data_IF_116293527676
#
_entry.id   IF_116293527676
#
_cell.length_a   1.000
_cell.length_b   1.000
_cell.length_c   1.000
_cell.angle_alpha   90.00
_cell.angle_beta   90.00
_cell.angle_gamma   90.00
#
_symmetry.space_group_name_H-M   'P 1'
#
loop_
_entity.id
_entity.type
_entity.pdbx_description
1 polymer ?
#
# COMPACT_ATOMS: atom_id res chain seq x y z
N UNK A 1 -17.06 -0.79 8.56
CA UNK A 1 -15.57 -0.96 8.54
C UNK A 1 -15.39 0.49 8.04
N UNK A 2 -13.97 1.07 8.47
CA UNK A 2 -14.98 2.63 8.31
C UNK A 2 -12.59 3.01 8.51
N UNK A 3 -11.89 1.86 8.82
CA UNK A 3 -10.57 2.19 8.94
C UNK A 3 -9.40 2.55 8.16
N UNK A 4 -9.85 2.23 6.88
CA UNK A 4 -8.78 2.69 5.35
C UNK A 4 -9.23 3.33 4.85
N UNK A 5 -10.17 4.80 5.17
CA UNK A 5 -9.82 6.00 4.74
C UNK A 5 -8.96 7.03 4.58
N UNK A 6 -8.71 7.26 3.86
CA UNK A 6 -7.25 8.41 3.36
C UNK A 6 -6.74 9.06 4.16
N UNK A 7 -5.82 8.12 4.62
CA UNK A 7 -4.91 8.73 5.59
C UNK A 7 -3.17 9.42 5.03
N UNK A 8 -3.52 10.95 5.32
CA UNK A 8 -2.03 11.36 5.18
C UNK A 8 -1.54 11.67 6.05
N UNK A 9 -0.72 10.34 6.39
CA UNK A 9 0.34 10.38 7.71
C UNK A 9 1.53 11.28 6.82
N UNK A 10 1.74 12.07 7.51
CA UNK A 10 2.66 13.52 7.93
C UNK A 10 4.11 12.78 8.44
N UNK A 11 4.87 11.58 7.46
CA UNK A 11 5.92 11.45 8.18
C UNK A 11 6.98 12.98 7.39
N UNK A 12 7.80 13.75 8.00
CA UNK A 12 8.71 14.62 8.00
C UNK A 12 9.26 14.26 6.82
N UNK A 13 8.76 14.38 5.66
CA UNK A 13 9.59 14.40 4.24
C UNK A 13 8.64 13.89 3.23
N UNK A 14 7.61 12.92 3.05
CA UNK A 14 6.73 12.10 2.35
C UNK A 14 5.53 12.06 2.83
N UNK A 15 4.57 12.58 1.69
CA UNK A 15 3.18 12.66 1.67
C UNK A 15 3.04 11.49 1.32
N UNK A 16 1.06 11.10 1.67
CA UNK A 16 0.67 9.23 1.13
C UNK A 16 -0.47 9.60 1.14
N UNK A 17 -0.65 9.54 -0.16
CA UNK A 17 -2.35 9.47 -0.78
C UNK A 17 -3.15 7.82 -1.31
N UNK A 18 -3.61 7.19 -0.27
CA UNK A 18 -3.90 5.55 -0.48
C UNK A 18 -5.41 5.95 -0.93
N UNK A 19 -5.74 4.51 -2.16
CA UNK A 19 -6.78 4.42 -2.34
C UNK A 19 -7.37 3.42 -1.98
N UNK A 20 -7.98 2.82 -1.32
CA UNK A 20 -8.73 1.57 -0.82
C UNK A 20 -9.46 0.90 -2.22
N UNK A 21 -9.22 -0.36 -2.60
CA UNK A 21 -10.05 -1.34 -2.95
C UNK A 21 -11.09 -1.78 -3.05
N UNK A 22 -12.26 -2.21 -2.95
CA UNK A 22 -13.28 -3.43 -2.60
C UNK A 22 -13.37 -4.62 -2.15
N UNK A 23 -14.40 -4.77 -1.62
CA UNK A 23 -14.65 -6.23 -0.95
C UNK A 23 -15.60 -6.74 -1.55
N UNK A 24 -15.92 -6.53 -2.21
CA UNK A 24 -17.02 -7.04 -3.84
C UNK A 24 -16.04 -7.29 -4.91
N UNK A 25 -15.34 -7.61 -5.23
CA UNK A 25 -14.41 -6.91 -6.39
C UNK A 25 -15.22 -7.52 -7.76
N UNK A 26 -15.90 -8.70 -7.71
CA UNK A 26 -16.50 -9.26 -8.99
C UNK A 26 -18.18 -8.66 -9.17
N UNK A 27 -18.93 -8.56 -8.00
CA UNK A 27 -19.81 -7.63 -7.99
C UNK A 27 -19.77 -6.26 -8.87
N UNK A 28 -17.95 -5.95 -8.04
CA UNK A 28 -18.52 -4.43 -8.04
C UNK A 28 -17.28 -4.33 -10.20
N UNK A 29 -16.75 -4.88 -10.41
CA UNK A 29 -16.00 -5.08 -11.47
C UNK A 29 -17.14 -5.78 -12.76
N UNK A 30 -18.28 -6.57 -12.64
CA UNK A 30 -19.44 -6.41 -13.61
C UNK A 30 -20.15 -5.18 -13.75
N UNK A 31 -19.95 -3.99 -11.96
CA UNK A 31 -20.81 -3.35 -12.23
C UNK A 31 -20.32 -2.06 -12.29
N UNK A 32 -18.63 -2.06 -12.87
CA UNK A 32 -17.44 -1.23 -12.97
C UNK A 32 -17.46 -0.82 -14.51
N UNK A 33 -18.82 -0.96 -15.46
CA UNK A 33 -18.90 -0.48 -17.17
C UNK A 33 -17.85 -0.62 -17.66
N UNK A 34 -16.53 -1.91 -17.76
CA UNK A 34 -15.97 -2.03 -18.74
C UNK A 34 -16.35 -2.40 -19.89
N UNK A 35 -17.27 -2.02 -20.37
CA UNK A 35 -17.79 -2.38 -21.85
C UNK A 35 -17.86 -0.98 -22.63
N UNK A 36 -18.05 0.03 -21.84
CA UNK A 36 -17.77 1.67 -22.10
C UNK A 36 -16.73 2.40 -21.75
N UNK A 37 -16.43 3.21 -22.60
CA UNK A 37 -15.13 3.90 -22.41
C UNK A 37 -15.58 5.34 -22.57
N UNK A 38 -14.69 6.12 -21.51
CA UNK A 38 -14.91 7.93 -21.54
C UNK A 38 -13.90 8.56 -22.32
N UNK A 39 -13.90 9.48 -23.07
CA UNK A 39 -12.52 10.67 -23.19
C UNK A 39 -12.23 11.11 -22.07
N UNK A 40 -10.40 11.03 -22.12
CA UNK A 40 -10.06 11.87 -20.79
C UNK A 40 -8.48 12.26 -21.27
N UNK A 41 -8.63 13.56 -20.77
CA UNK A 41 -9.37 13.90 -19.68
C UNK A 41 -10.16 14.77 -20.12
N UNK A 42 -11.31 15.38 -19.36
CA UNK A 42 -12.50 15.61 -19.68
C UNK A 42 -12.48 16.58 -20.87
N UNK A 43 -13.18 16.17 -21.59
CA UNK A 43 -13.34 17.13 -23.16
C UNK A 43 -13.87 18.76 -23.32
N UNK A 44 -14.33 18.78 -22.12
CA UNK A 44 -14.48 20.57 -21.68
C UNK A 44 -13.15 20.85 -21.40
N UNK A 45 -12.21 20.46 -20.84
CA UNK A 45 -11.09 21.05 -20.81
C UNK A 45 -10.37 21.58 -22.05
N UNK A 46 -9.85 22.83 -21.72
CA UNK A 46 -9.56 23.40 -22.84
C UNK A 46 -8.67 23.75 -23.67
N UNK A 47 -7.56 22.84 -23.00
CA UNK A 47 -6.04 22.29 -24.08
C UNK A 47 -5.97 20.76 -23.15
N UNK A 48 -6.08 20.04 -24.13
CA UNK A 48 -5.68 18.59 -23.97
C UNK A 48 -4.09 17.91 -23.90
N UNK A 49 -3.75 17.94 -23.23
CA UNK A 49 -2.04 18.58 -23.20
C UNK A 49 -1.76 16.89 -23.94
N UNK A 50 -2.46 15.76 -23.80
CA UNK A 50 -2.22 14.45 -24.07
C UNK A 50 -2.49 14.89 -25.72
N UNK A 51 -1.38 15.33 -26.76
CA UNK A 51 -1.53 15.49 -28.17
C UNK A 51 -1.59 14.24 -28.73
N UNK A 52 -1.43 13.23 -28.54
CA UNK A 52 -1.49 11.83 -29.32
C UNK A 52 -2.83 10.98 -29.07
N UNK A 53 -3.46 10.85 -30.03
CA UNK A 53 -5.02 10.09 -30.23
C UNK A 53 -6.32 10.69 -29.73
N UNK A 54 -7.08 9.51 -29.09
CA UNK A 54 -8.09 10.31 -28.68
C UNK A 54 -8.03 8.87 -26.63
N UNK A 55 -7.36 9.26 -25.67
CA UNK A 55 -7.10 8.91 -24.71
C UNK A 55 -8.48 8.44 -24.18
N UNK A 56 -8.94 7.24 -24.10
CA UNK A 56 -10.12 7.21 -23.14
C UNK A 56 -10.02 6.06 -21.83
N UNK A 57 -10.79 6.40 -21.23
CA UNK A 57 -10.57 5.44 -19.73
C UNK A 57 -11.53 4.67 -19.65
N UNK A 58 -12.30 3.54 -18.67
CA UNK A 58 -13.12 2.60 -18.15
C UNK A 58 -13.92 3.95 -17.59
N UNK A 59 -15.20 3.62 -18.14
CA UNK A 59 -16.73 4.66 -17.60
C UNK A 59 -16.61 4.86 -16.25
N UNK A 60 -17.01 3.48 -15.74
CA UNK A 60 -17.11 3.72 -14.23
C UNK A 60 -15.91 3.74 -13.43
N UNK A 61 -14.66 3.26 -13.89
CA UNK A 61 -13.43 4.00 -13.17
C UNK A 61 -13.55 5.90 -13.16
N UNK A 62 -13.67 5.87 -14.43
CA UNK A 62 -14.21 7.52 -14.73
C UNK A 62 -15.47 8.57 -13.91
N UNK A 63 -16.16 7.91 -13.54
CA UNK A 63 -17.56 8.13 -13.06
C UNK A 63 -16.74 7.76 -11.22
N UNK A 64 -16.25 7.30 -11.19
CA UNK A 64 -16.08 7.20 -9.63
C UNK A 64 -14.97 8.41 -9.39
N UNK A 65 -13.71 8.41 -10.03
CA UNK A 65 -13.12 9.07 -10.27
C UNK A 65 -13.64 11.29 -10.05
N UNK A 66 -14.20 11.28 -10.96
CA UNK A 66 -15.07 12.84 -11.04
C UNK A 66 -16.11 12.97 -10.36
N UNK A 67 -16.97 11.58 -10.04
CA UNK A 67 -18.74 11.52 -9.11
C UNK A 67 -19.28 11.96 -10.32
N UNK A 68 -21.16 11.64 -10.38
CA UNK A 68 -22.20 11.67 -11.30
C UNK A 68 -22.40 13.04 -10.64
N UNK A 69 -22.14 14.36 -11.57
CA UNK A 69 -22.40 15.64 -11.11
C UNK A 69 -21.79 16.40 -10.30
N UNK A 70 -20.13 16.12 -10.38
CA UNK A 70 -18.63 16.81 -10.18
C UNK A 70 -18.28 17.36 -8.47
N UNK A 71 -19.15 15.88 -7.66
CA UNK A 71 -18.89 16.13 -6.57
C UNK A 71 -17.98 14.64 -5.94
N UNK A 72 -17.26 14.24 -6.76
CA UNK A 72 -16.60 12.93 -6.89
C UNK A 72 -15.11 12.97 -6.23
N UNK A 73 -14.53 12.04 -5.50
CA UNK A 73 -13.38 11.53 -5.09
C UNK A 73 -12.61 12.30 -5.66
N UNK A 74 -12.53 13.38 -6.64
CA UNK A 74 -11.27 14.50 -7.00
C UNK A 74 -11.54 15.60 -6.23
N UNK A 75 -12.18 16.25 -5.68
CA UNK A 75 -12.65 17.68 -5.58
C UNK A 75 -11.94 17.10 -3.72
N UNK A 76 -12.11 16.57 -3.36
CA UNK A 76 -11.68 16.21 -1.77
C UNK A 76 -10.30 15.84 -1.87
N UNK A 77 -9.73 15.22 -2.35
CA UNK A 77 -8.39 15.06 -2.87
C UNK A 77 -7.84 16.20 -3.04
N UNK A 78 -8.05 16.96 -3.93
CA UNK A 78 -7.43 18.25 -4.78
C UNK A 78 -7.37 19.38 -3.63
N UNK A 79 -8.75 19.75 -2.43
CA UNK A 79 -8.78 20.83 -1.57
C UNK A 79 -7.71 19.87 -0.76
N UNK A 80 -7.66 18.65 -0.20
CA UNK A 80 -6.82 18.47 1.18
C UNK A 80 -5.21 18.65 0.34
N UNK A 81 -4.74 18.29 -1.17
CA UNK A 81 -3.70 18.65 -1.47
C UNK A 81 -3.41 20.30 -1.33
N UNK A 82 -4.22 21.04 -1.72
CA UNK A 82 -4.22 22.44 -1.87
C UNK A 82 -4.04 23.04 -0.16
N UNK A 83 -4.66 22.90 0.61
CA UNK A 83 -4.74 22.95 2.04
C UNK A 83 -3.01 22.51 2.55
N UNK A 84 -2.27 21.66 1.76
CA UNK A 84 -0.75 21.45 2.77
C UNK A 84 0.44 21.73 1.24
N UNK A 85 0.93 22.55 1.62
CA UNK A 85 2.29 22.34 0.94
C UNK A 85 3.34 21.18 0.75
N UNK A 86 2.70 20.16 -0.05
CA UNK A 86 3.05 18.94 -0.73
C UNK A 86 4.13 19.23 -1.94
N UNK A 87 5.40 19.13 -1.01
CA UNK A 87 6.61 19.18 -2.09
C UNK A 87 6.75 17.35 -2.60
N UNK A 88 6.44 16.32 -1.68
CA UNK A 88 6.32 15.30 -2.31
C UNK A 88 4.89 14.47 -2.32
N UNK A 89 4.61 13.60 -3.09
CA UNK A 89 3.75 12.44 -3.20
C UNK A 89 3.44 11.33 -3.48
N UNK A 90 3.61 10.31 -2.57
CA UNK A 90 3.32 8.93 -3.04
C UNK A 90 1.84 8.55 -2.88
N UNK A 91 1.58 7.84 -3.89
CA UNK A 91 0.00 7.58 -4.65
C UNK A 91 0.17 6.09 -4.63
N UNK A 92 -0.80 5.29 -3.98
CA UNK A 92 -1.09 4.09 -3.68
C UNK A 92 -2.01 3.49 -3.73
N UNK A 93 -2.34 2.43 -4.52
CA UNK A 93 -4.02 1.81 -4.64
C UNK A 93 -3.77 0.37 -5.15
N UNK A 94 -4.53 -0.49 -3.90
CA UNK A 94 -4.89 -2.11 -4.46
C UNK A 94 -6.59 -2.25 -5.00
N UNK A 95 -6.29 -2.91 -6.09
CA UNK A 95 -7.33 -3.45 -6.83
C UNK A 95 -8.24 -2.10 -7.65
N UNK A 96 -9.36 -2.00 -7.08
CA UNK A 96 -10.05 -0.62 -8.14
C UNK A 96 -9.20 0.18 -7.38
N UNK A 97 -8.70 0.62 -6.33
CA UNK A 97 -7.93 1.56 -5.72
C UNK A 97 -6.71 2.09 -6.55
N UNK A 98 -6.11 0.88 -7.10
CA UNK A 98 -5.11 0.90 -7.74
C UNK A 98 -5.17 1.61 -9.57
N UNK A 99 -6.80 1.15 -10.06
CA UNK A 99 -7.38 2.17 -11.03
C UNK A 99 -7.35 3.71 -10.78
N UNK A 100 -7.78 3.80 -9.41
CA UNK A 100 -8.07 5.07 -8.78
C UNK A 100 -6.76 6.11 -8.76
N UNK A 101 -5.53 5.41 -8.50
CA UNK A 101 -4.40 5.53 -7.68
C UNK A 101 -3.83 5.95 -9.54
N UNK A 102 -3.90 5.32 -10.62
CA UNK A 102 -3.86 5.83 -11.85
C UNK A 102 -4.22 6.72 -12.28
N UNK A 103 -5.76 7.08 -12.60
CA UNK A 103 -6.38 8.59 -12.88
C UNK A 103 -6.05 9.21 -12.05
N UNK A 104 -6.09 9.76 -10.72
CA UNK A 104 -5.91 10.60 -9.57
C UNK A 104 -3.77 11.29 -10.10
N UNK A 105 -3.26 10.02 -10.33
CA UNK A 105 -2.31 10.27 -10.75
C UNK A 105 -1.66 11.74 -11.94
N UNK A 106 -2.49 10.95 -13.36
CA UNK A 106 -2.78 11.65 -14.02
C UNK A 106 -3.30 13.15 -14.38
N UNK A 107 -4.34 12.73 -13.48
CA UNK A 107 -5.42 13.98 -13.37
C UNK A 107 -4.23 15.12 -12.68
N UNK A 108 -3.37 14.93 -11.83
CA UNK A 108 -2.47 15.97 -10.70
C UNK A 108 -1.62 16.36 -11.45
N UNK A 109 -0.83 15.34 -12.59
CA UNK A 109 -0.14 16.04 -13.17
C UNK A 109 0.04 16.62 -14.63
N UNK A 110 -1.53 16.32 -15.01
CA UNK A 110 -1.99 17.24 -15.93
C UNK A 110 -2.55 18.74 -15.33
N UNK A 111 -3.10 18.76 -14.10
CA UNK A 111 -3.70 19.85 -13.84
C UNK A 111 -2.98 20.92 -12.65
N UNK A 112 -1.88 20.18 -12.18
CA UNK A 112 -0.98 21.11 -10.94
C UNK A 112 0.51 21.05 -11.64
N UNK A 113 0.83 22.44 -12.24
CA UNK A 113 2.74 22.51 -12.26
C UNK A 113 3.15 22.85 -11.36
N UNK A 114 4.36 22.52 -10.46
CA UNK A 114 4.93 20.80 -10.23
C UNK A 114 4.43 20.74 -8.77
N UNK A 115 3.34 19.94 -8.47
CA UNK A 115 3.82 18.98 -7.51
C UNK A 115 5.57 18.42 -7.68
N UNK A 116 5.89 18.62 -6.20
CA UNK A 116 7.27 17.78 -6.64
C UNK A 116 7.03 15.91 -7.21
N UNK A 117 8.51 15.42 -6.51
CA UNK A 117 8.32 13.95 -6.63
C UNK A 117 7.44 13.37 -6.44
N UNK A 118 6.48 13.11 -7.67
CA UNK A 118 5.26 12.38 -7.38
C UNK A 118 5.74 10.79 -7.63
N UNK A 119 5.31 9.61 -6.95
CA UNK A 119 5.67 8.50 -7.19
C UNK A 119 4.30 6.82 -6.99
N UNK A 120 3.93 6.57 -7.81
CA UNK A 120 2.78 5.74 -8.12
C UNK A 120 2.98 4.50 -7.84
N UNK A 121 2.27 3.46 -6.64
CA UNK A 121 2.56 2.26 -6.34
C UNK A 121 0.92 1.59 -6.96
N UNK A 122 0.59 0.84 -7.72
CA UNK A 122 0.00 0.20 -7.65
C UNK A 122 -0.22 -1.09 -7.41
N UNK A 123 -0.96 -1.98 -6.66
CA UNK A 123 -0.95 -3.83 -6.56
C UNK A 123 -2.24 -4.06 -6.89
N UNK A 124 -2.08 -4.95 -7.99
CA UNK A 124 -3.07 -5.82 -8.48
C UNK A 124 -4.46 -5.04 -9.17
N UNK A 125 -3.87 -3.73 -9.66
CA UNK A 125 -4.40 -2.58 -10.52
C UNK A 125 -5.10 -3.44 -12.10
N UNK A 126 -6.38 -3.30 -12.31
CA UNK A 126 -6.88 -3.79 -13.44
C UNK A 126 -6.25 -2.02 -14.88
N UNK A 127 -6.49 -2.85 -16.02
CA UNK A 127 -5.99 -2.32 -16.92
C UNK A 127 -7.08 -0.65 -16.73
N UNK A 128 -6.43 0.56 -17.18
CA UNK A 128 -7.77 1.61 -16.46
C UNK A 128 -7.93 2.02 -18.26
N UNK A 129 -7.17 2.48 -19.07
CA UNK A 129 -7.75 2.91 -20.46
C UNK A 129 -6.97 2.01 -21.64
N UNK A 130 -7.13 2.71 -22.54
CA UNK A 130 -6.73 2.52 -24.13
C UNK A 130 -4.90 2.98 -24.24
N UNK A 131 -4.51 2.52 -25.74
CA UNK A 131 -3.43 3.32 -25.93
C UNK A 131 -2.92 4.20 -25.46
N UNK A 132 -3.76 5.41 -26.06
CA UNK A 132 -3.53 6.73 -26.31
C UNK A 132 -3.16 7.55 -24.61
N UNK A 133 -4.26 6.69 -23.64
CA UNK A 133 -4.02 6.88 -22.58
C UNK A 133 -2.76 6.77 -21.87
N UNK A 134 -2.39 5.12 -22.07
CA UNK A 134 -1.11 4.55 -21.55
C UNK A 134 0.07 5.94 -22.26
N UNK A 135 0.03 6.54 -23.71
CA UNK A 135 0.89 7.14 -24.04
C UNK A 135 1.12 8.85 -22.83
N UNK A 136 -0.28 9.00 -23.00
CA UNK A 136 -0.31 10.09 -22.15
C UNK A 136 0.21 10.32 -21.20
N UNK A 137 -0.18 8.94 -20.27
CA UNK A 137 -0.13 8.63 -18.67
C UNK A 137 1.70 8.41 -18.69
N UNK A 138 2.43 8.11 -19.40
CA UNK A 138 3.91 7.37 -19.41
C UNK A 138 4.81 8.83 -19.62
N UNK A 139 3.58 10.02 -20.52
CA UNK A 139 4.49 11.20 -20.61
C UNK A 139 4.68 12.37 -19.79
N UNK A 140 3.47 12.01 -18.41
CA UNK A 140 3.49 12.31 -17.14
C UNK A 140 3.74 12.28 -15.97
N UNK A 141 3.75 10.73 -15.75
CA UNK A 141 4.03 10.28 -14.77
C UNK A 141 5.16 9.51 -14.83
N UNK A 142 6.34 9.52 -14.85
CA UNK A 142 7.57 8.90 -14.69
C UNK A 142 8.02 8.03 -13.31
N UNK A 143 7.23 7.93 -12.80
CA UNK A 143 7.28 7.16 -11.49
C UNK A 143 6.44 6.31 -10.75
N UNK A 144 6.04 5.60 -12.03
CA UNK A 144 4.88 4.47 -11.90
C UNK A 144 4.94 3.27 -11.51
N UNK A 145 4.74 2.16 -10.41
CA UNK A 145 5.17 0.94 -10.52
C UNK A 145 3.98 0.29 -10.24
N UNK A 146 3.42 -0.86 -11.15
CA UNK A 146 2.50 -1.74 -10.92
C UNK A 146 3.23 -3.07 -10.15
N UNK A 147 2.73 -3.65 -9.26
CA UNK A 147 3.15 -4.70 -8.81
C UNK A 147 1.78 -5.67 -9.11
N UNK A 148 2.47 -6.78 -9.89
CA UNK A 148 1.39 -8.10 -10.09
C UNK A 148 1.69 -9.12 -9.24
N UNK A 149 1.07 -10.02 -8.93
CA UNK A 149 1.11 -11.01 -7.56
C UNK A 149 1.03 -12.10 -8.36
N UNK A 150 2.08 -13.26 -9.15
CA UNK A 150 1.69 -14.22 -9.65
C UNK A 150 0.87 -14.41 -10.31
N UNK A 151 -0.18 -15.40 -10.30
CA UNK A 151 -1.17 -15.41 -11.01
C UNK A 151 -2.60 -14.59 -10.81
N UNK A 152 -2.45 -13.36 -10.11
CA UNK A 152 -3.28 -12.45 -9.96
C UNK A 152 -4.29 -12.04 -11.40
N UNK A 153 -5.19 -12.61 -11.23
CA UNK A 153 -5.91 -12.57 -12.51
C UNK A 153 -6.74 -11.24 -12.51
N UNK A 154 -6.55 -10.24 -11.92
CA UNK A 154 -7.44 -8.76 -12.04
C UNK A 154 -6.09 -7.78 -12.69
N UNK A 155 -4.89 -7.68 -12.52
CA UNK A 155 -4.82 -7.39 -13.80
C UNK A 155 -4.63 -7.51 -15.18
N UNK A 156 -5.40 -8.68 -15.55
CA UNK A 156 -5.66 -9.08 -16.77
C UNK A 156 -7.05 -8.43 -17.08
N UNK A 157 -7.61 -7.96 -16.44
CA UNK A 157 -9.17 -7.33 -16.70
C UNK A 157 -8.63 -5.74 -16.65
N UNK A 158 -9.24 -5.06 -17.46
CA UNK A 158 -10.34 -5.86 -19.00
C UNK A 158 -8.93 -6.36 -20.11
N UNK A 159 -9.39 -7.44 -20.37
CA UNK A 159 -9.29 -8.18 -21.33
C UNK A 159 -8.76 -7.14 -22.62
N UNK A 160 -7.53 -6.91 -22.81
CA UNK A 160 -6.93 -6.03 -24.42
C UNK A 160 -7.55 -5.65 -25.27
N UNK A 161 -8.93 -6.46 -25.59
CA UNK A 161 -9.89 -6.52 -26.94
C UNK A 161 -11.03 -6.78 -25.80
N UNK A 162 -12.11 -6.32 -25.53
CA UNK A 162 -13.02 -6.72 -24.54
C UNK A 162 -14.54 -6.43 -25.55
N UNK A 163 -14.37 -7.27 -26.61
CA UNK A 163 -15.15 -7.65 -27.75
C UNK A 163 -16.47 -8.13 -27.38
N UNK A 164 -16.56 -9.16 -26.06
CA UNK A 164 -17.48 -9.92 -25.61
C UNK A 164 -18.71 -9.35 -25.62
N UNK A 165 -19.09 -8.66 -25.95
CA UNK A 165 -20.47 -7.32 -26.12
C UNK A 165 -21.14 -6.78 -27.20
N UNK A 166 -20.27 -6.57 -28.16
CA UNK A 166 -20.31 -6.05 -29.31
C UNK A 166 -19.65 -4.55 -29.14
N UNK A 167 -19.04 -4.27 -28.13
CA UNK A 167 -18.25 -2.89 -27.94
C UNK A 167 -16.70 -2.84 -28.15
N UNK A 168 -16.39 -1.76 -28.65
CA UNK A 168 -15.07 -1.45 -29.07
C UNK A 168 -13.82 -0.85 -28.42
N UNK A 169 -14.00 -1.44 -27.37
CA UNK A 169 -13.60 -0.99 -25.68
C UNK A 169 -12.15 -1.49 -26.26
N UNK A 170 -11.02 -0.64 -26.10
CA UNK A 170 -8.94 -1.24 -25.99
C UNK A 170 -8.55 -0.85 -24.83
N UNK A 171 -7.84 -1.80 -24.08
CA UNK A 171 -7.39 -1.46 -22.77
C UNK A 171 -6.28 -2.18 -23.17
N UNK A 172 -5.21 -1.21 -21.68
CA UNK A 172 -3.71 -1.28 -22.15
C UNK A 172 -3.23 -0.98 -20.67
N UNK A 173 -2.09 -1.59 -19.61
CA UNK A 173 -1.56 -1.23 -18.71
C UNK A 173 -0.92 0.06 -19.14
N UNK A 174 -0.42 0.76 -17.99
CA UNK A 174 0.68 2.02 -18.00
C UNK A 174 2.46 1.51 -17.43
N UNK A 175 3.09 1.91 -18.10
CA UNK A 175 4.19 1.76 -17.76
C UNK A 175 4.57 0.98 -16.60
N UNK A 176 5.80 0.33 -16.67
CA UNK A 176 6.36 -0.03 -15.55
C UNK A 176 6.09 -1.53 -14.52
N UNK A 177 5.44 -2.76 -14.88
CA UNK A 177 5.69 -3.62 -14.10
C UNK A 177 6.19 -4.55 -13.43
N UNK A 178 6.10 -5.08 -11.74
CA UNK A 178 6.84 -5.53 -10.99
C UNK A 178 6.20 -6.63 -10.78
N UNK A 179 6.49 -7.56 -11.60
CA UNK A 179 5.71 -9.02 -11.74
C UNK A 179 6.66 -9.74 -10.50
N UNK A 180 5.93 -10.04 -9.28
CA UNK A 180 5.91 -12.09 -8.73
C UNK A 180 6.15 -12.93 -9.49
N UNK A 181 7.57 -13.30 -9.61
CA UNK A 181 6.55 -14.25 -10.63
C UNK A 181 7.00 -15.72 -10.35
N UNK A 182 7.58 -15.78 -8.72
CA UNK A 182 7.82 -17.24 -8.03
C UNK A 182 8.30 -17.13 -6.34
N UNK A 183 7.43 -18.04 -5.77
CA UNK A 183 7.62 -17.86 -4.40
C UNK A 183 8.77 -18.85 -3.56
N UNK A 184 9.17 -19.33 -4.64
CA UNK A 184 10.74 -20.39 -4.45
C UNK A 184 10.54 -21.29 -3.08
N UNK A 185 9.57 -22.36 -3.10
CA UNK A 185 9.94 -23.33 -1.95
C UNK A 185 10.09 -23.02 -0.49
N UNK A 186 9.77 -21.86 -0.25
CA UNK A 186 9.84 -20.87 1.10
C UNK A 186 9.11 -19.81 0.97
N UNK A 187 7.78 -19.76 1.41
CA UNK A 187 7.13 -18.45 1.59
C UNK A 187 7.31 -17.68 2.49
N UNK A 188 8.87 -17.52 3.41
CA UNK A 188 9.31 -16.96 4.15
C UNK A 188 10.18 -15.67 3.52
N UNK A 189 10.91 -15.99 2.14
CA UNK A 189 11.21 -14.99 1.44
C UNK A 189 11.14 -13.64 0.79
N UNK A 190 11.48 -12.55 0.70
CA UNK A 190 10.71 -11.39 -0.61
C UNK A 190 10.67 -12.52 -1.67
N UNK A 191 9.33 -12.25 -2.49
CA UNK A 191 9.41 -13.24 -3.63
C UNK A 191 10.37 -12.80 -4.67
N UNK A 192 10.81 -13.86 -5.71
CA UNK A 192 11.35 -13.13 -6.64
C UNK A 192 10.55 -12.31 -7.00
N UNK A 193 11.15 -11.26 -8.27
CA UNK A 193 11.02 -10.38 -8.98
C UNK A 193 11.01 -10.26 -10.45
N UNK A 194 10.28 -9.92 -11.06
CA UNK A 194 11.10 -9.19 -12.71
C UNK A 194 10.35 -7.74 -12.59
N UNK A 195 11.40 -7.45 -13.31
CA UNK A 195 10.91 -5.60 -14.02
C UNK A 195 10.84 -5.88 -15.29
N UNK A 196 9.32 -5.36 -15.48
CA UNK A 196 8.87 -4.99 -16.90
C UNK A 196 8.56 -3.69 -17.49
N UNK A 197 9.71 -2.57 -18.15
CA UNK A 197 9.70 -1.55 -17.90
C UNK A 197 8.76 -1.27 -18.93
N UNK A 198 8.16 -2.05 -20.15
CA UNK A 198 7.55 -1.43 -20.86
C UNK A 198 6.13 -2.42 -20.57
N UNK A 199 4.61 -1.85 -21.42
CA UNK A 199 3.91 -2.49 -21.20
C UNK A 199 3.43 -3.66 -21.99
N UNK A 200 2.54 -4.27 -21.59
CA UNK A 200 2.13 -5.71 -21.79
C UNK A 200 3.20 -7.12 -22.45
N UNK A 201 4.50 -6.78 -21.45
CA UNK A 201 5.41 -7.49 -21.87
C UNK A 201 5.02 -8.93 -21.74
N UNK A 202 5.76 -9.86 -22.65
CA UNK A 202 5.45 -11.22 -22.76
C UNK A 202 5.61 -12.11 -22.00
N UNK A 203 7.30 -11.39 -21.73
CA UNK A 203 8.20 -12.26 -20.59
C UNK A 203 7.56 -12.10 -19.20
N UNK A 204 6.77 -11.16 -18.84
CA UNK A 204 6.03 -10.77 -17.34
C UNK A 204 4.86 -11.47 -17.23
N UNK A 205 4.04 -10.68 -16.20
CA UNK A 205 2.74 -11.42 -16.09
C UNK A 205 1.46 -11.34 -17.24
N UNK A 206 1.35 -10.85 -18.25
CA UNK A 206 1.17 -11.12 -19.69
C UNK A 206 1.45 -12.20 -20.43
N UNK A 207 2.48 -13.11 -20.27
CA UNK A 207 2.60 -14.22 -20.73
C UNK A 207 2.44 -15.32 -19.62
N UNK A 208 2.37 -15.09 -18.49
CA UNK A 208 2.09 -15.86 -17.69
C UNK A 208 0.82 -16.86 -17.97
N UNK A 209 0.81 -18.07 -18.31
CA UNK A 209 -0.56 -18.81 -18.39
C UNK A 209 -1.22 -18.86 -16.72
N UNK A 210 -2.02 -17.65 -17.11
CA UNK A 210 -2.71 -17.14 -15.82
C UNK A 210 -4.03 -18.26 -15.91
N UNK A 211 -4.33 -19.57 -15.08
CA UNK A 211 -5.07 -20.79 -15.27
C UNK A 211 -6.77 -20.14 -15.44
N UNK A 212 -7.70 -20.17 -16.99
CA UNK A 212 -8.85 -19.52 -16.45
C UNK A 212 -9.85 -20.32 -15.81
N UNK A 213 -9.54 -21.73 -14.93
CA UNK A 213 -9.81 -22.50 -14.27
C UNK A 213 -10.10 -21.21 -12.38
N UNK A 214 -8.94 -20.79 -12.74
CA UNK A 214 -9.39 -19.75 -11.22
C UNK A 214 -10.28 -18.97 -11.48
N UNK A 215 -10.98 -18.66 -12.35
CA UNK A 215 -12.42 -18.15 -12.34
C UNK A 215 -13.76 -18.94 -11.53
N UNK A 216 -13.32 -20.16 -11.57
CA UNK A 216 -13.91 -21.34 -11.15
C UNK A 216 -14.81 -20.39 -9.36
N UNK A 217 -13.98 -20.01 -8.79
CA UNK A 217 -13.87 -19.59 -7.32
C UNK A 217 -13.75 -18.51 -6.74
N UNK A 218 -14.34 -17.59 -5.97
CA UNK A 218 -13.77 -16.56 -5.60
C UNK A 218 -12.90 -16.16 -5.33
N UNK A 219 -12.45 -17.71 -4.04
CA UNK A 219 -11.36 -17.98 -3.42
C UNK A 219 -9.68 -18.00 -4.50
N UNK A 220 -10.00 -18.40 -5.36
CA UNK A 220 -8.73 -18.68 -6.04
C UNK A 220 -8.51 -17.61 -6.92
N UNK A 221 -9.13 -16.60 -7.53
CA UNK A 221 -8.94 -15.47 -7.92
C UNK A 221 -8.42 -14.51 -6.54
N UNK A 222 -9.38 -14.57 -5.51
CA UNK A 222 -8.99 -13.63 -4.51
C UNK A 222 -7.13 -14.15 -4.03
N UNK A 223 -6.77 -15.22 -3.81
CA UNK A 223 -5.59 -15.85 -3.66
C UNK A 223 -4.51 -15.08 -3.54
N UNK A 224 -4.44 -14.58 -4.98
CA UNK A 224 -3.04 -13.87 -4.99
C UNK A 224 -2.98 -12.60 -5.23
N UNK A 225 -4.63 -12.00 -5.51
CA UNK A 225 -4.96 -10.39 -5.42
C UNK A 225 -5.16 -10.09 -4.27
N UNK A 226 -5.43 -10.49 -2.93
CA UNK A 226 -5.37 -10.58 -1.43
C UNK A 226 -4.08 -10.36 -1.08
N UNK A 227 -3.07 -10.93 -1.36
CA UNK A 227 -1.27 -11.51 -1.09
C UNK A 227 -0.42 -10.54 -1.74
N UNK A 228 0.07 -9.54 -0.79
CA UNK A 228 1.77 -8.52 -1.05
C UNK A 228 2.49 -8.71 -0.10
N UNK A 229 3.95 -8.97 -0.07
CA UNK A 229 5.00 -8.87 0.60
C UNK A 229 4.87 -9.92 1.99
N UNK A 230 3.70 -11.07 1.62
CA UNK A 230 3.40 -11.51 2.76
C UNK A 230 2.78 -11.14 3.70
N UNK A 231 1.63 -10.24 3.30
CA UNK A 231 0.47 -9.75 3.81
C UNK A 231 -0.65 -10.06 3.21
N UNK A 232 -1.67 -10.78 3.87
CA UNK A 232 -2.91 -10.49 3.58
C UNK A 232 -4.07 -9.20 3.94
N UNK A 233 -4.29 -8.59 2.69
CA UNK A 233 -4.74 -7.44 2.55
C UNK A 233 -6.37 -7.18 3.32
N UNK A 234 -6.78 -8.07 3.45
CA UNK A 234 -8.18 -8.31 3.78
C UNK A 234 -8.14 -8.56 5.30
N UNK A 235 -7.29 -9.31 5.18
CA UNK A 235 -7.16 -9.99 7.26
C UNK A 235 -6.31 -9.07 7.75
N UNK A 236 -5.44 -8.36 7.62
CA UNK A 236 -4.37 -7.78 7.95
C UNK A 236 -4.87 -6.33 8.64
N UNK A 237 -6.08 -5.66 8.42
CA UNK A 237 -6.54 -4.97 8.76
C UNK A 237 -7.89 -5.24 9.72
N UNK A 238 -8.06 -6.91 10.06
CA UNK A 238 -9.58 -6.84 9.94
C UNK A 238 -9.74 -6.98 11.75
N UNK A 239 -10.66 -6.36 12.08
CA UNK A 239 -10.52 -6.05 13.70
C UNK A 239 -9.73 -5.14 14.44
N UNK A 240 -9.31 -3.94 13.28
CA UNK A 240 -8.68 -2.87 13.85
C UNK A 240 -10.31 -1.92 13.82
N UNK A 241 -10.35 -1.63 14.91
CA UNK A 241 -11.03 -0.16 15.51
C UNK A 241 -9.73 0.67 15.58
N UNK A 242 -10.44 2.18 16.06
CA UNK A 242 -9.80 3.54 16.41
C UNK A 242 -9.34 3.65 17.77
N UNK A 243 -10.39 2.31 18.40
CA UNK A 243 -10.64 2.49 20.10
C UNK A 243 -9.86 1.45 20.04
N UNK A 244 -9.83 -0.09 19.83
CA UNK A 244 -9.15 -1.23 19.77
C UNK A 244 -7.53 -1.42 19.53
N UNK A 245 -6.73 0.08 19.49
CA UNK A 245 -5.91 -0.48 19.76
C UNK A 245 -5.44 -0.16 20.92
N UNK A 246 -5.90 -1.42 21.75
CA UNK A 246 -5.22 -2.42 22.92
C UNK A 246 -3.61 -2.32 22.42
N UNK A 247 -2.78 -1.21 22.13
CA UNK A 247 -1.63 -1.50 22.06
C UNK A 247 -1.13 -2.45 23.07
N UNK A 248 -0.68 -3.32 23.01
CA UNK A 248 0.19 -4.27 24.54
C UNK A 248 1.29 -2.74 25.03
N UNK A 249 1.06 -2.79 25.95
CA UNK A 249 2.14 -1.67 26.72
C UNK A 249 2.97 -1.77 27.17
N UNK A 250 4.01 -1.78 26.47
CA UNK A 250 5.22 -2.15 26.95
C UNK A 250 5.49 -1.07 28.06
N UNK A 251 5.28 -1.60 29.47
CA UNK A 251 6.07 -0.96 30.89
C UNK A 251 7.11 -1.44 31.12
N UNK A 252 8.15 0.10 31.18
CA UNK A 252 8.86 0.06 31.33
C UNK A 252 9.74 0.21 32.69
N UNK A 253 10.60 -0.25 33.48
CA UNK A 253 10.84 -0.21 34.98
C UNK A 253 12.40 -0.04 34.60
N UNK A 254 13.07 1.05 35.32
CA UNK A 254 13.97 1.46 35.39
C UNK A 254 15.35 1.39 36.79
N UNK A 255 15.26 0.32 36.37
CA UNK A 255 16.13 -0.59 37.94
C UNK A 255 17.28 -0.04 37.91
N UNK A 256 18.44 0.48 37.32
CA UNK A 256 19.63 1.01 37.89
C UNK A 256 20.33 2.10 37.07
N UNK A 257 21.17 3.24 37.53
CA UNK A 257 21.87 4.14 36.72
C UNK A 257 23.28 3.47 37.54
N UNK A 258 24.32 3.84 36.64
CA UNK A 258 25.82 3.64 36.91
C UNK A 258 26.86 4.12 35.89
N UNK A 259 28.02 4.47 35.86
CA UNK A 259 29.32 5.37 35.34
C UNK A 259 30.05 4.29 35.07
N UNK A 260 30.69 3.79 33.62
CA UNK A 260 32.01 3.94 33.04
C UNK A 260 32.41 4.37 31.93
N UNK A 261 33.75 4.32 31.94
CA UNK A 261 34.54 4.92 31.05
C UNK A 261 34.29 6.16 30.69
N UNK A 262 33.44 7.31 31.49
CA UNK A 262 33.44 8.25 31.22
C UNK A 262 31.61 8.51 30.86
N UNK A 263 31.17 7.52 30.78
CA UNK A 263 29.74 7.30 30.09
C UNK A 263 28.06 7.19 31.41
N UNK A 264 27.27 7.83 31.73
CA UNK A 264 26.41 7.21 32.15
C UNK A 264 25.30 5.93 31.49
N UNK A 265 25.65 5.01 32.07
CA UNK A 265 24.56 4.00 31.42
C UNK A 265 23.21 3.85 32.61
N UNK A 266 22.12 3.53 31.96
CA UNK A 266 21.13 3.42 32.33
C UNK A 266 20.38 1.70 32.17
N UNK A 267 19.77 0.65 33.40
CA UNK A 267 19.34 -0.63 32.60
C UNK A 267 17.96 -0.30 32.75
N UNK A 268 17.07 -0.89 32.04
CA UNK A 268 15.78 -1.06 31.60
C UNK A 268 15.02 -2.10 31.68
N UNK A 269 14.53 -2.75 32.67
CA UNK A 269 13.63 -4.04 32.66
C UNK A 269 12.17 -3.37 31.73
N UNK A 270 11.47 -4.14 30.53
CA UNK A 270 10.67 -4.28 29.99
C UNK A 270 9.78 -5.32 30.17
N UNK A 271 8.44 -5.01 30.49
CA UNK A 271 7.62 -6.18 29.96
C UNK A 271 6.45 -5.87 29.06
N UNK A 272 6.11 -7.15 28.50
CA UNK A 272 5.31 -7.12 27.28
C UNK A 272 4.19 -7.97 27.42
N UNK A 273 2.92 -7.52 27.83
CA UNK A 273 1.70 -8.52 28.41
C UNK A 273 1.04 -8.61 27.41
N UNK A 274 0.17 -9.68 26.97
CA UNK A 274 -0.92 -9.60 26.11
C UNK A 274 -2.07 -9.96 26.85
N UNK A 275 -2.77 -9.45 27.75
CA UNK A 275 -4.00 -9.58 28.46
C UNK A 275 -5.52 -9.69 27.67
N UNK A 276 -5.30 -9.70 26.54
CA UNK A 276 -6.48 -10.05 25.73
C UNK A 276 -6.69 -11.01 25.30
N UNK A 277 -7.79 -11.56 24.83
CA UNK A 277 -8.57 -13.12 24.82
C UNK A 277 -7.79 -13.53 23.20
N UNK A 278 -6.98 -12.77 22.46
CA UNK A 278 -7.02 -13.44 21.43
C UNK A 278 -4.80 -13.03 21.00
N UNK A 279 -5.00 -13.90 19.73
CA UNK A 279 -3.12 -13.46 19.71
C UNK A 279 -3.40 -12.23 18.89
N UNK A 280 -2.04 -11.37 19.04
CA UNK A 280 -1.83 -10.26 18.54
C UNK A 280 -0.64 -10.46 17.59
N UNK A 281 -1.16 -10.58 15.92
CA UNK A 281 -0.38 -10.41 14.97
C UNK A 281 0.27 -8.78 14.24
N UNK A 282 1.36 -8.94 14.35
CA UNK A 282 1.98 -7.92 13.90
C UNK A 282 2.25 -6.88 14.81
N UNK A 283 2.21 -6.71 16.27
CA UNK A 283 1.89 -5.87 17.45
C UNK A 283 2.88 -4.52 17.48
N UNK A 284 1.91 -3.48 17.78
CA UNK A 284 2.44 -2.03 17.55
C UNK A 284 2.37 -1.89 19.26
N UNK A 285 3.70 -1.78 19.63
CA UNK A 285 3.52 -1.09 21.33
C UNK A 285 3.88 0.29 21.89
N UNK A 286 3.11 0.84 22.79
CA UNK A 286 3.37 1.75 23.23
C UNK A 286 4.59 1.78 24.46
N UNK A 287 5.13 2.32 24.77
CA UNK A 287 6.22 2.73 25.85
C UNK A 287 5.84 3.62 27.01
N UNK A 288 5.56 2.94 28.39
CA UNK A 288 5.12 3.74 29.36
C UNK A 288 6.71 3.60 30.56
N UNK A 289 7.33 4.77 31.01
CA UNK A 289 7.68 5.97 30.22
C UNK A 289 8.49 5.53 28.67
N UNK A 290 8.02 6.88 28.12
CA UNK A 290 9.10 6.88 26.86
C UNK A 290 10.30 7.00 27.18
N UNK A 291 10.82 6.16 26.62
CA UNK A 291 12.69 6.25 26.43
C UNK A 291 13.02 6.18 25.45
N UNK A 292 13.60 7.00 24.92
CA UNK A 292 14.34 7.23 23.51
C UNK A 292 15.64 5.98 23.26
N UNK A 293 15.19 4.93 22.43
CA UNK A 293 16.45 3.71 22.42
C UNK A 293 17.08 4.23 21.46
N UNK A 294 18.59 3.13 21.57
CA UNK A 294 18.90 2.76 20.26
C UNK A 294 18.87 1.75 20.33
N UNK A 295 17.93 1.25 19.24
CA UNK A 295 17.38 0.47 18.06
C UNK A 295 17.73 -1.19 19.11
N UNK A 296 16.27 -1.70 19.54
CA UNK A 296 16.82 -3.23 19.99
C UNK A 296 16.59 -3.97 19.12
N UNK A 297 17.61 -5.04 19.39
CA UNK A 297 16.98 -6.18 18.21
C UNK A 297 15.68 -6.93 18.61
N UNK A 298 15.30 -7.27 17.06
CA UNK A 298 13.90 -7.26 16.95
C UNK A 298 13.03 -6.48 16.94
N UNK A 299 13.24 -4.95 17.89
CA UNK A 299 12.38 -3.87 18.07
C UNK A 299 12.88 -2.44 17.12
N UNK A 300 11.77 -2.09 16.53
CA UNK A 300 11.97 -0.71 15.72
C UNK A 300 11.07 0.27 16.31
N UNK A 301 11.86 1.16 16.84
CA UNK A 301 11.10 2.49 17.09
C UNK A 301 10.11 3.48 16.36
N UNK A 302 9.73 3.89 16.64
CA UNK A 302 9.05 5.14 15.60
C UNK A 302 8.59 6.41 16.57
N UNK A 303 8.19 7.24 16.26
CA UNK A 303 7.70 8.92 17.58
C UNK A 303 6.83 9.53 16.32
N UNK A 304 5.54 9.34 17.17
CA UNK A 304 4.44 10.05 16.39
C UNK A 304 3.85 11.16 17.57
N UNK A 305 3.58 12.21 17.85
CA UNK A 305 3.16 13.57 18.63
C UNK A 305 4.20 13.58 20.01
N UNK A 306 5.15 12.51 19.75
CA UNK A 306 6.04 12.27 21.45
C UNK A 306 5.90 11.43 21.67
N UNK A 307 4.83 10.59 21.15
CA UNK A 307 4.77 9.63 21.78
C UNK A 307 5.67 8.13 21.19
N UNK A 308 6.55 7.17 21.71
CA UNK A 308 7.50 6.02 21.09
C UNK A 308 6.46 5.16 20.77
N UNK A 309 6.26 4.59 20.01
CA UNK A 309 5.65 3.11 19.02
C UNK A 309 6.95 2.28 19.17
N UNK A 310 6.41 1.12 18.86
CA UNK A 310 7.44 -0.16 18.85
C UNK A 310 6.94 -0.97 17.95
N UNK A 311 7.88 -1.43 17.16
CA UNK A 311 7.60 -2.77 16.26
C UNK A 311 8.09 -3.98 16.71
N UNK A 312 7.77 -4.92 16.52
CA UNK A 312 8.39 -6.22 16.54
C UNK A 312 9.39 -6.47 14.78
N UNK A 313 10.20 -6.15 14.80
CA UNK A 313 10.58 -6.38 13.02
C UNK A 313 10.68 -8.24 12.91
N UNK A 314 10.08 -8.59 11.90
CA UNK A 314 9.78 -9.98 11.19
C UNK A 314 11.48 -10.08 11.43
N UNK A 315 11.57 -11.43 11.53
CA UNK A 315 13.22 -12.79 11.91
C UNK A 315 12.80 -13.35 10.49
N UNK A 316 13.26 -13.68 9.50
CA UNK A 316 13.09 -14.34 8.81
C UNK A 316 12.03 -14.78 7.97
N UNK A 317 11.00 -13.63 8.03
CA UNK A 317 9.90 -13.42 7.13
C UNK A 317 8.94 -14.61 7.75
N UNK A 318 8.76 -14.69 9.18
CA UNK A 318 7.64 -15.12 9.56
C UNK A 318 7.15 -13.96 10.54
N UNK A 319 5.44 -13.84 10.36
CA UNK A 319 5.14 -12.57 11.54
C UNK A 319 5.26 -12.77 12.66
N UNK A 320 5.39 -11.64 13.47
CA UNK A 320 5.39 -11.56 15.02
C UNK A 320 4.21 -11.82 15.67
N UNK A 321 4.20 -13.01 15.86
CA UNK A 321 2.72 -13.46 16.83
C UNK A 321 3.29 -13.19 18.75
N UNK A 322 1.97 -12.11 19.48
CA UNK A 322 1.96 -12.37 20.54
C UNK A 322 0.88 -13.35 21.04
N UNK A 323 1.32 -14.48 22.00
CA UNK A 323 -0.13 -15.25 22.36
C UNK A 323 -1.13 -14.33 22.87
N UNK A 324 -2.08 -15.07 23.04
CA UNK A 324 -3.16 -14.66 23.93
C UNK A 324 -2.44 -15.10 25.61
N UNK A 325 -2.91 -13.96 26.54
CA UNK A 325 -2.15 -14.45 28.14
C UNK A 325 -0.77 -14.48 28.08
N UNK A 326 0.14 -14.64 27.44
CA UNK A 326 1.45 -14.50 27.07
C UNK A 326 1.94 -12.94 27.87
N UNK A 327 3.46 -13.28 28.78
CA UNK A 327 3.97 -12.56 29.37
C UNK A 327 5.48 -12.28 28.34
N UNK A 328 6.22 -11.41 28.30
CA UNK A 328 7.50 -11.29 27.79
C UNK A 328 8.12 -10.56 28.63
N UNK A 329 9.78 -10.87 29.25
CA UNK A 329 10.24 -9.92 29.76
C UNK A 329 11.16 -9.73 28.95
N UNK A 330 12.27 -8.47 29.18
CA UNK A 330 13.33 -8.65 28.36
C UNK A 330 14.08 -7.00 28.91
N UNK A 331 15.01 -7.18 29.21
CA UNK A 331 16.24 -5.79 29.77
C UNK A 331 17.19 -5.43 28.59
N UNK A 332 17.43 -4.29 28.95
CA UNK A 332 18.37 -3.32 27.76
C UNK A 332 19.34 -2.36 28.41
N UNK A 333 20.30 -1.78 28.26
CA UNK A 333 21.38 -1.04 28.67
C UNK A 333 21.55 -0.02 27.90
N UNK A 334 20.91 1.46 28.37
CA UNK A 334 21.35 2.59 27.15
C UNK A 334 22.28 3.38 27.93
N UNK A 335 23.39 4.14 27.34
CA UNK A 335 24.36 5.19 27.59
C UNK A 335 23.91 6.32 27.16
N UNK A 336 24.74 7.66 27.50
CA UNK A 336 24.16 8.85 27.44
C UNK A 336 24.79 9.17 26.42
N UNK A 337 25.25 8.40 25.31
CA UNK A 337 25.08 9.07 24.23
C UNK A 337 24.74 8.14 22.94
N UNK A 338 23.53 7.04 23.27
CA UNK A 338 22.71 6.29 22.76
C UNK A 338 23.14 5.36 21.21
N UNK A 339 23.92 4.43 22.13
CA UNK A 339 25.17 3.94 21.27
C UNK A 339 25.07 2.32 21.73
N UNK A 340 24.46 1.62 22.32
CA UNK A 340 24.30 0.07 22.45
C UNK A 340 23.25 -0.22 23.53
N UNK A 341 22.32 -1.48 22.76
CA UNK A 341 21.78 -1.86 23.50
C UNK A 341 22.01 -3.63 23.00
N UNK A 342 21.78 -4.25 24.44
CA UNK A 342 21.78 -5.36 24.75
C UNK A 342 20.83 -6.27 25.11
N UNK A 343 19.65 -7.09 24.41
CA UNK A 343 18.52 -7.45 24.60
C UNK A 343 18.86 -9.03 24.47
N UNK A 344 18.38 -9.70 26.07
CA UNK A 344 18.01 -10.86 26.21
C UNK A 344 16.58 -11.08 26.29
N UNK A 345 15.76 -11.73 25.74
CA UNK A 345 14.55 -11.78 26.05
C UNK A 345 14.58 -13.51 26.62
N UNK A 346 13.97 -13.75 27.30
CA UNK A 346 13.67 -15.16 27.95
C UNK A 346 11.62 -15.70 27.59
#
# INVERSE_FOLDING_TARGET
>A
MEACSTLLNTFPTVNYLVFRGTDSIFNDLEDLDFVTQKNYPDPSATSIPCTSGTPKVSSGFYDTWYGVGGGGLRSRVVDIIEQHSIDSLTILGHSLGGAMATLASLDFALSYSPYGNMTVYTYGSPRVGNEDFEVCFDSYVHSSYRVVNYEDTIPHLPLPVFNLLGADATYTHVSTEVWFDDYEENPFQFPHFVVCPLTEQPNCSTGSSVPWTQFDTIDSVMLYHRSYFAFDLETFCHGWTETELGHPTISLNITRYWIAGGFNYTNVVGTLSNDGAVDIVNPVFRSDPNIEPVSMWGLTPSTVNGTIYWRLSPVGGVTPIIPAGSEYVFAFTNNSTSSYSFTRIQ
#
